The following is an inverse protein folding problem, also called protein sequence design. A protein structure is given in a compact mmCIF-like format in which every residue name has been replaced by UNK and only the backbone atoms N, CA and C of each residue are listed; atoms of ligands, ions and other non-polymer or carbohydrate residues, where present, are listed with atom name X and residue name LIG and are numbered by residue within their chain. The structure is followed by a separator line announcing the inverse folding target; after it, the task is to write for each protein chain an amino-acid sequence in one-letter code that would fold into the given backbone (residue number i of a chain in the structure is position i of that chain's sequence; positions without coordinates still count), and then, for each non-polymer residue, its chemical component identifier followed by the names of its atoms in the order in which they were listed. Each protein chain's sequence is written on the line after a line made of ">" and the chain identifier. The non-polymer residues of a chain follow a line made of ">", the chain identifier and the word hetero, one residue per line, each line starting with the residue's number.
data_IF_672542790754
#
_entry.id   IF_672542790754
#
_cell.length_a   1.000
_cell.length_b   1.000
_cell.length_c   1.000
_cell.angle_alpha   90.00
_cell.angle_beta   90.00
_cell.angle_gamma   90.00
#
_symmetry.space_group_name_H-M   'P 1'
#
loop_
_entity.id
_entity.type
_entity.pdbx_description
1 polymer ?
#
# COMPACT_ATOMS: atom_id res chain seq x y z
N UNK A 1 -15.43 6.04 -1.97
CA UNK A 1 -14.98 4.89 -1.44
C UNK A 1 -13.17 5.45 -0.68
N UNK A 2 -12.88 5.16 0.06
CA UNK A 2 -11.51 5.03 0.75
C UNK A 2 -10.76 4.00 0.82
N UNK A 3 -9.05 4.67 0.10
CA UNK A 3 -8.12 3.63 -0.38
C UNK A 3 -6.68 3.97 0.43
N UNK A 4 -6.17 3.38 0.55
CA UNK A 4 -4.71 3.67 1.40
C UNK A 4 -3.69 3.37 -0.35
N UNK A 5 -2.69 4.14 -0.03
CA UNK A 5 -1.20 4.27 -0.34
C UNK A 5 -0.07 4.17 0.23
N UNK A 6 0.37 3.18 0.53
CA UNK A 6 1.86 3.34 1.58
C UNK A 6 3.14 2.67 0.80
N UNK A 7 3.96 3.48 1.00
CA UNK A 7 5.59 3.88 1.10
C UNK A 7 6.06 2.95 2.35
N UNK A 8 6.23 1.52 1.83
CA UNK A 8 6.68 0.63 2.77
C UNK A 8 8.61 0.77 2.91
N UNK A 9 8.92 1.07 4.17
CA UNK A 9 10.03 1.48 4.39
C UNK A 9 10.68 0.50 5.43
N UNK A 10 11.56 -0.48 5.30
CA UNK A 10 12.48 -1.22 6.26
C UNK A 10 13.61 -0.30 7.05
N UNK A 11 14.25 -1.07 8.00
CA UNK A 11 15.47 -1.01 9.19
C UNK A 11 16.54 -0.26 7.93
N UNK A 12 16.24 -0.09 6.71
CA UNK A 12 17.85 0.04 6.08
C UNK A 12 17.34 1.40 4.87
N UNK A 13 15.99 2.05 5.33
CA UNK A 13 15.82 2.90 4.59
C UNK A 13 15.64 2.71 3.07
N UNK A 14 14.85 1.47 2.72
CA UNK A 14 15.16 1.01 1.57
C UNK A 14 13.32 1.03 1.33
N UNK A 15 12.18 1.19 0.31
CA UNK A 15 11.65 1.19 0.00
C UNK A 15 10.94 0.27 -0.98
N UNK A 16 10.29 -0.94 -0.20
CA UNK A 16 9.16 -2.06 -1.11
C UNK A 16 8.60 -1.68 -1.83
N UNK A 17 9.05 -2.59 -3.23
CA UNK A 17 8.37 -2.29 -4.61
C UNK A 17 7.57 -3.64 -4.51
N UNK A 18 6.52 -4.12 -4.93
CA UNK A 18 5.69 -5.18 -5.48
C UNK A 18 5.94 -4.90 -6.87
N UNK A 19 6.20 -5.98 -7.69
CA UNK A 19 5.78 -6.47 -8.95
C UNK A 19 4.71 -6.94 -9.54
N UNK A 20 3.90 -6.12 -10.44
CA UNK A 20 2.86 -6.28 -10.63
C UNK A 20 3.18 -7.33 -12.29
N UNK A 21 1.80 -7.91 -12.45
CA UNK A 21 1.96 -8.96 -13.70
C UNK A 21 1.52 -8.80 -14.91
N UNK A 22 2.45 -9.08 -16.30
CA UNK A 22 1.22 -9.06 -17.38
C UNK A 22 -0.21 -9.73 -17.26
N UNK A 23 -0.09 -10.75 -16.39
CA UNK A 23 -1.38 -11.94 -16.50
C UNK A 23 -2.66 -11.12 -15.57
N UNK A 24 -2.50 -9.73 -15.10
CA UNK A 24 -3.27 -9.02 -14.37
C UNK A 24 -4.24 -8.63 -15.44
N UNK A 25 -5.84 -8.78 -15.37
CA UNK A 25 -6.07 -8.42 -16.84
C UNK A 25 -6.23 -6.82 -17.17
N UNK A 26 -5.80 -5.97 -16.09
CA UNK A 26 -5.68 -4.16 -16.22
C UNK A 26 -4.52 -3.84 -17.21
N UNK A 27 -3.65 -4.98 -17.02
CA UNK A 27 -2.09 -4.25 -17.38
C UNK A 27 -1.65 -5.45 -18.53
N UNK A 28 -0.72 -4.95 -19.45
CA UNK A 28 -0.50 -6.18 -20.25
C UNK A 28 1.33 -6.23 -20.92
N UNK A 29 1.75 -5.39 -19.28
CA UNK A 29 3.05 -5.99 -18.98
C UNK A 29 3.39 -5.78 -17.51
N UNK A 30 4.72 -6.61 -16.99
CA UNK A 30 4.70 -6.48 -15.76
C UNK A 30 5.06 -4.54 -15.45
N UNK A 31 4.84 -4.75 -14.14
CA UNK A 31 5.33 -3.12 -13.66
C UNK A 31 5.45 -3.42 -11.86
N UNK A 32 6.04 -1.97 -11.45
CA UNK A 32 6.44 -1.87 -9.93
C UNK A 32 5.41 -0.95 -9.47
N UNK A 33 4.97 -1.46 -8.42
CA UNK A 33 3.67 -0.42 -7.23
C UNK A 33 3.97 -0.65 -5.61
N UNK A 34 3.72 0.76 -5.13
CA UNK A 34 3.66 0.22 -3.97
C UNK A 34 2.05 -0.45 -3.37
N UNK A 35 2.03 -0.52 -2.24
CA UNK A 35 1.01 -1.52 -1.24
C UNK A 35 -0.02 -0.13 -1.46
N UNK A 36 -1.34 -0.83 -2.33
CA UNK A 36 -2.40 0.00 -2.19
C UNK A 36 -3.79 -1.12 -1.85
N UNK A 37 -4.90 -0.62 -1.04
CA UNK A 37 -6.02 -1.43 -0.93
C UNK A 37 -7.13 -0.45 -0.56
N UNK A 38 -8.15 -0.80 -0.39
CA UNK A 38 -9.62 -0.23 0.11
C UNK A 38 -10.18 -0.43 1.52
N UNK A 39 -10.25 0.46 2.34
CA UNK A 39 -10.95 0.23 3.35
C UNK A 39 -12.32 -0.38 3.35
N UNK A 40 -12.58 -1.41 4.31
CA UNK A 40 -13.23 -2.56 4.95
C UNK A 40 -14.00 -2.12 6.40
N UNK A 41 -15.31 -2.62 5.86
CA UNK A 41 -15.91 -2.58 7.61
C UNK A 41 -15.54 -3.05 8.83
N UNK A 42 -14.25 -4.18 8.40
CA UNK A 42 -13.72 -5.08 9.38
C UNK A 42 -12.32 -3.84 10.16
N UNK A 43 -12.26 -2.49 9.05
CA UNK A 43 -11.10 -1.57 9.41
C UNK A 43 -11.88 -0.76 10.39
N UNK A 44 -11.13 -0.85 11.69
CA UNK A 44 -11.93 0.68 12.43
C UNK A 44 -11.21 1.90 12.17
N UNK A 45 -10.01 1.91 11.74
CA UNK A 45 -9.27 3.04 10.84
C UNK A 45 -8.74 2.86 10.14
N UNK A 46 -7.68 4.07 9.29
CA UNK A 46 -7.08 3.79 8.20
C UNK A 46 -5.92 3.31 8.47
N UNK A 47 -5.37 3.37 9.90
CA UNK A 47 -4.23 2.40 10.20
C UNK A 47 -4.25 1.04 10.16
N UNK A 48 -5.56 0.71 10.40
CA UNK A 48 -5.62 -0.60 10.67
C UNK A 48 -6.08 -1.18 9.03
N UNK A 49 -6.48 -0.36 8.32
CA UNK A 49 -6.67 -0.79 6.44
C UNK A 49 -4.97 -1.02 6.13
N UNK A 50 -3.96 -0.07 6.59
CA UNK A 50 -2.69 -0.45 6.20
C UNK A 50 -2.08 -1.46 6.61
N UNK A 51 -2.24 -1.72 8.20
CA UNK A 51 -1.55 -3.33 8.38
C UNK A 51 -2.20 -4.36 7.81
N UNK A 52 -3.53 -4.11 7.83
CA UNK A 52 -4.22 -5.49 6.44
C UNK A 52 -3.15 -5.79 5.90
N UNK A 53 -3.32 -4.56 4.87
CA UNK A 53 -3.25 -4.92 3.08
C UNK A 53 -1.33 -4.83 3.26
N UNK A 54 -0.35 -4.26 3.74
CA UNK A 54 0.70 -4.91 4.25
C UNK A 54 1.06 -6.01 4.29
N UNK A 55 -0.16 -6.70 5.78
CA UNK A 55 0.19 -7.88 5.84
C UNK A 55 -0.34 -8.87 4.55
N UNK A 56 -1.47 -8.80 3.98
CA UNK A 56 -1.63 -9.36 3.11
C UNK A 56 -0.79 -9.68 1.77
N UNK A 57 -0.18 -8.33 1.50
CA UNK A 57 0.68 -8.27 0.06
C UNK A 57 2.32 -8.80 0.13
N UNK A 58 2.51 -8.64 1.78
CA UNK A 58 4.14 -8.46 1.90
C UNK A 58 4.69 -9.23 3.09
N UNK A 59 3.19 -9.80 3.78
CA UNK A 59 3.82 -10.41 5.02
C UNK A 59 4.37 -9.85 6.28
N UNK A 60 4.59 -9.11 6.36
CA UNK A 60 5.51 -8.24 7.07
C UNK A 60 4.40 -7.26 7.80
N UNK A 61 5.29 -6.75 9.02
CA UNK A 61 3.79 -5.96 10.09
C UNK A 61 4.35 -4.77 10.56
N UNK A 62 3.45 -3.52 9.92
CA UNK A 62 4.25 -2.46 10.29
C UNK A 62 4.20 -2.00 11.61
N UNK A 63 4.83 -1.06 11.70
CA UNK A 63 5.41 -0.39 13.21
C UNK A 63 5.05 0.77 13.24
N UNK A 64 5.19 1.39 12.47
CA UNK A 64 4.94 2.78 12.55
C UNK A 64 4.05 3.35 11.22
N UNK A 65 3.33 4.35 11.27
CA UNK A 65 2.57 4.80 10.16
C UNK A 65 2.90 6.58 10.07
N UNK A 66 3.20 6.88 8.74
CA UNK A 66 3.15 8.62 8.75
C UNK A 66 2.03 9.23 7.72
N UNK A 67 1.43 9.47 8.31
CA UNK A 67 0.61 10.59 7.16
C UNK A 67 1.11 11.49 6.50
N UNK A 68 1.31 11.53 5.26
CA UNK A 68 2.00 12.48 4.19
C UNK A 68 1.29 13.75 3.64
N UNK A 69 0.37 13.88 4.64
CA UNK A 69 -0.72 14.99 3.98
C UNK A 69 -1.18 15.33 2.91
N UNK A 70 -1.27 13.89 1.74
CA UNK A 70 -1.58 13.73 0.54
C UNK A 70 -2.68 12.92 0.44
N UNK A 71 -3.95 13.54 -0.47
CA UNK A 71 -5.33 12.50 -1.21
C UNK A 71 -5.27 12.69 -2.34
N UNK A 72 -5.45 11.65 -3.02
CA UNK A 72 -5.86 11.62 -4.04
C UNK A 72 -7.51 11.47 -4.72
N UNK A 73 -7.87 12.13 -5.31
CA UNK A 73 -9.25 12.10 -5.71
C UNK A 73 -9.66 11.44 -7.18
N UNK A 74 -10.02 10.72 -7.17
CA UNK A 74 -10.28 10.08 -8.86
C UNK A 74 -11.29 8.93 -8.88
N UNK A 75 -11.49 8.75 -10.16
CA UNK A 75 -13.13 7.85 -10.02
C UNK A 75 -12.61 6.57 -11.19
N UNK A 76 -12.84 5.78 -10.40
CA UNK A 76 -12.79 3.98 -10.73
C UNK A 76 -13.81 3.07 -10.87
N UNK A 77 -14.10 2.66 -12.08
CA UNK A 77 -15.60 1.82 -12.86
C UNK A 77 -16.61 2.59 -12.11
N UNK A 78 -16.86 4.09 -12.35
CA UNK A 78 -18.25 4.63 -12.25
C UNK A 78 -18.04 5.05 -10.47
N UNK A 79 -16.83 5.29 -9.52
CA UNK A 79 -17.03 5.28 -8.23
C UNK A 79 -15.79 6.08 -7.83
N UNK A 80 -16.34 7.08 -7.16
CA UNK A 80 -15.05 8.25 -6.68
C UNK A 80 -14.37 7.47 -5.17
N UNK A 81 -13.38 7.35 -5.63
CA UNK A 81 -12.34 7.07 -4.53
C UNK A 81 -11.38 8.54 -4.37
N UNK A 82 -11.07 8.03 -3.02
CA UNK A 82 -10.22 8.59 -2.28
C UNK A 82 -9.02 8.20 -1.64
N UNK A 83 -7.86 8.44 -2.01
CA UNK A 83 -6.73 7.51 -1.13
C UNK A 83 -5.62 8.44 -0.69
N UNK A 84 -5.53 7.59 0.43
CA UNK A 84 -4.81 8.64 1.31
C UNK A 84 -3.19 7.47 1.33
N UNK A 85 -2.40 8.88 1.07
CA UNK A 85 -0.88 8.13 1.02
C UNK A 85 -0.21 8.31 2.40
N UNK A 86 0.41 7.16 2.63
CA UNK A 86 1.24 6.94 3.99
C UNK A 86 2.79 6.68 3.14
N UNK A 87 3.23 6.59 5.09
CA UNK A 87 5.09 6.21 5.05
C UNK A 87 4.66 5.04 6.09
N UNK A 88 4.98 3.39 5.72
CA UNK A 88 4.68 2.79 6.76
C UNK A 88 6.47 2.02 7.21
N UNK A 89 6.48 2.15 8.28
CA UNK A 89 7.65 1.24 8.64
C UNK A 89 7.80 -0.05 9.38
N UNK A 90 8.94 -0.79 8.90
CA UNK A 90 8.45 -2.28 9.17
C UNK A 90 10.31 -2.49 9.80
N UNK A 91 10.12 -3.51 10.22
CA UNK A 91 11.71 -3.71 11.02
C UNK A 91 12.71 -5.07 10.01
N UNK A 92 12.12 -5.05 8.78
CA UNK A 92 12.79 -6.33 7.78
C UNK A 92 13.70 -6.05 7.26
N UNK A 93 15.01 -6.60 7.11
CA UNK A 93 16.39 -5.99 6.82
C UNK A 93 16.48 -6.80 5.60
N UNK A 94 15.95 -7.56 5.17
CA UNK A 94 16.11 -8.90 4.42
C UNK A 94 16.37 -8.15 2.81
N UNK A 95 17.15 -8.70 1.80
CA UNK A 95 17.13 -8.56 0.41
C UNK A 95 16.09 -8.23 -0.37
N UNK A 96 14.89 -8.67 -0.40
CA UNK A 96 13.74 -8.54 -0.95
C UNK A 96 13.26 -7.19 -1.25
N UNK A 97 13.54 -6.27 0.09
CA UNK A 97 13.41 -4.67 -0.56
C UNK A 97 14.43 -4.09 -1.57
N UNK A 98 13.76 -3.70 -2.72
CA UNK A 98 14.67 -3.01 -3.28
C UNK A 98 14.68 -1.46 -3.31
#
# INVERSE_FOLDING_TARGET
>A
MKKICTFVINGENKILLLLGSDKDPQFHRSFWYVVTGGCEDCDDTIEDTIKREVKEETGLDVKENIYLNWIFKYESLGVECEEYVYASFVDERRNSFK
#
